data_IF_690591974191
#
_entry.id   IF_690591974191
#
_cell.length_a   1.000
_cell.length_b   1.000
_cell.length_c   1.000
_cell.angle_alpha   90.00
_cell.angle_beta   90.00
_cell.angle_gamma   90.00
#
_symmetry.space_group_name_H-M   'P 1'
#
loop_
_entity.id
_entity.type
_entity.pdbx_description
1 polymer ?
#
# COMPACT_ATOMS: atom_id res chain seq x y z
N UNK A 1 3.43 -9.43 3.36
CA UNK A 1 2.20 -10.32 2.40
C UNK A 1 2.12 -11.69 2.57
N UNK A 2 3.20 -12.30 2.01
CA UNK A 2 2.89 -13.85 1.58
C UNK A 2 3.53 -14.92 2.92
N UNK A 3 4.73 -13.90 4.11
CA UNK A 3 5.06 -14.70 5.09
C UNK A 3 6.74 -15.65 4.15
N UNK A 4 6.83 -15.50 3.02
CA UNK A 4 7.90 -16.46 2.16
C UNK A 4 9.21 -15.42 1.70
N UNK A 5 10.21 -16.03 2.10
CA UNK A 5 11.51 -14.49 1.53
C UNK A 5 10.72 -14.84 0.05
N UNK A 6 11.48 -13.29 -0.32
CA UNK A 6 11.25 -12.63 -1.71
C UNK A 6 11.83 -13.27 -2.92
N UNK A 7 13.02 -14.00 -2.67
CA UNK A 7 13.14 -14.93 -3.91
C UNK A 7 12.59 -16.52 -3.75
N UNK A 8 11.55 -17.00 -2.96
CA UNK A 8 11.11 -17.65 -3.73
C UNK A 8 9.72 -17.05 -4.82
N UNK A 9 9.12 -16.31 -4.63
CA UNK A 9 8.70 -15.30 -5.78
C UNK A 9 9.76 -14.57 -6.40
N UNK A 10 11.03 -14.80 -7.21
CA UNK A 10 12.01 -13.76 -8.09
C UNK A 10 12.22 -12.87 -7.77
N UNK A 11 11.41 -12.34 -6.60
CA UNK A 11 12.14 -10.72 -6.14
C UNK A 11 13.12 -10.37 -5.40
N UNK A 12 14.32 -10.23 -5.97
CA UNK A 12 15.29 -9.46 -5.44
C UNK A 12 15.79 -8.30 -5.28
N UNK A 13 14.90 -7.48 -5.35
CA UNK A 13 15.05 -6.06 -5.52
C UNK A 13 13.71 -5.35 -5.11
N UNK A 14 13.36 -4.15 -5.22
CA UNK A 14 12.34 -3.10 -5.33
C UNK A 14 11.43 -3.17 -6.66
N UNK A 15 10.19 -3.68 -6.74
CA UNK A 15 9.68 -3.75 -8.02
C UNK A 15 10.02 -2.02 -8.64
N UNK A 16 10.22 -1.80 -9.50
CA UNK A 16 10.18 -0.78 -10.38
C UNK A 16 9.07 -0.67 -11.73
N UNK A 17 9.61 0.22 -12.74
CA UNK A 17 9.14 0.05 -13.62
C UNK A 17 9.54 -1.28 -14.61
N UNK A 18 9.22 -1.72 -15.74
CA UNK A 18 9.12 -2.74 -16.27
C UNK A 18 10.34 -3.06 -16.99
N UNK A 19 11.29 -2.52 -17.36
CA UNK A 19 12.20 -2.19 -18.02
C UNK A 19 13.16 -2.51 -17.09
N UNK A 20 13.15 -1.94 -15.91
CA UNK A 20 14.36 -2.40 -14.87
C UNK A 20 14.07 -3.22 -14.33
N UNK A 21 12.71 -3.85 -14.13
CA UNK A 21 12.69 -5.66 -13.35
C UNK A 21 13.08 -6.34 -14.74
N UNK A 22 12.88 -6.07 -15.72
CA UNK A 22 13.53 -7.30 -17.07
C UNK A 22 14.79 -7.17 -16.82
N UNK A 23 15.76 -6.05 -16.78
CA UNK A 23 16.97 -5.79 -16.55
C UNK A 23 17.37 -6.56 -15.37
N UNK A 24 16.69 -6.84 -14.14
CA UNK A 24 17.26 -7.13 -12.70
C UNK A 24 16.70 -8.84 -13.07
N UNK A 25 16.32 -9.25 -14.16
CA UNK A 25 15.24 -10.77 -14.12
C UNK A 25 14.53 -10.79 -13.16
N UNK A 26 13.49 -9.92 -12.77
CA UNK A 26 12.61 -9.63 -12.05
C UNK A 26 11.27 -9.64 -12.25
N UNK A 27 10.44 -10.47 -11.57
CA UNK A 27 9.08 -9.98 -12.19
C UNK A 27 8.27 -8.56 -11.95
N UNK A 28 7.69 -8.10 -12.71
CA UNK A 28 6.70 -6.68 -12.74
C UNK A 28 5.62 -6.41 -11.22
N UNK A 29 5.24 -7.38 -10.58
CA UNK A 29 4.38 -7.37 -9.75
C UNK A 29 4.41 -8.68 -8.85
N UNK A 30 3.41 -8.84 -8.01
CA UNK A 30 3.51 -10.15 -6.87
C UNK A 30 2.37 -11.10 -8.01
N UNK A 31 2.66 -12.46 -7.83
CA UNK A 31 1.65 -13.22 -8.65
C UNK A 31 0.25 -13.18 -7.61
N UNK A 32 -0.82 -13.00 -8.51
CA UNK A 32 -2.35 -12.57 -7.71
C UNK A 32 -3.07 -13.79 -6.86
N UNK A 33 -2.43 -15.07 -7.19
CA UNK A 33 -2.49 -16.55 -6.81
C UNK A 33 -1.80 -16.78 -5.61
N UNK A 34 -0.98 -15.33 -5.39
CA UNK A 34 -0.21 -15.63 -4.18
C UNK A 34 -1.09 -16.04 -2.68
N UNK A 35 -0.49 -17.36 -1.83
CA UNK A 35 -1.16 -17.02 -0.92
C UNK A 35 -0.71 -15.87 0.19
N UNK A 36 -1.46 -14.63 0.24
CA UNK A 36 -1.19 -13.50 1.58
C UNK A 36 -1.99 -14.09 2.66
N UNK A 37 -1.28 -12.80 3.61
CA UNK A 37 -1.87 -13.14 5.02
C UNK A 37 -3.57 -12.22 4.77
N UNK A 38 -3.67 -11.43 3.82
CA UNK A 38 -4.79 -10.86 4.08
C UNK A 38 -5.87 -11.66 3.34
N UNK A 39 -5.63 -12.76 2.05
CA UNK A 39 -6.41 -13.30 1.47
C UNK A 39 -7.31 -14.58 2.97
N UNK A 40 -6.07 -15.25 3.35
CA UNK A 40 -6.23 -15.72 4.53
C UNK A 40 -7.42 -15.27 5.97
N UNK A 41 -6.80 -13.91 5.72
CA UNK A 41 -7.98 -12.98 7.16
C UNK A 41 -9.34 -12.98 6.57
N UNK A 42 -9.40 -12.37 5.34
CA UNK A 42 -10.85 -12.04 4.64
C UNK A 42 -11.57 -13.73 4.37
N UNK A 43 -11.06 -14.42 3.96
CA UNK A 43 -11.64 -15.80 4.26
C UNK A 43 -11.59 -16.23 5.60
N UNK A 44 -11.12 -15.62 6.78
CA UNK A 44 -11.73 -16.25 7.69
C UNK A 44 -12.90 -15.65 8.23
N UNK A 45 -13.60 -14.33 7.54
CA UNK A 45 -14.51 -13.53 8.57
C UNK A 45 -13.91 -12.01 8.37
N UNK A 46 -12.23 -12.04 8.22
CA UNK A 46 -12.11 -10.67 8.72
C UNK A 46 -12.55 -9.36 7.66
N UNK A 47 -12.88 -8.09 7.96
CA UNK A 47 -12.53 -6.99 6.85
C UNK A 47 -11.17 -6.69 6.61
N UNK A 48 -10.70 -6.66 5.39
CA UNK A 48 -9.59 -6.32 5.38
C UNK A 48 -9.13 -5.00 4.80
N UNK A 49 -8.71 -4.19 5.06
CA UNK A 49 -8.45 -2.59 5.02
C UNK A 49 -7.07 -2.55 4.55
N UNK A 50 -6.58 -2.08 3.20
CA UNK A 50 -5.26 -1.50 3.08
C UNK A 50 -4.85 -0.18 2.61
N UNK A 51 -4.01 0.86 3.56
CA UNK A 51 -4.27 2.17 3.15
C UNK A 51 -2.74 2.97 3.29
N UNK A 52 -2.16 3.47 2.41
CA UNK A 52 -1.20 3.88 1.64
C UNK A 52 0.04 3.19 0.82
N UNK A 53 0.66 2.95 0.60
CA UNK A 53 1.81 2.55 0.11
C UNK A 53 1.80 1.00 -0.38
N UNK A 54 1.49 1.00 -1.72
CA UNK A 54 1.69 -0.56 -2.13
C UNK A 54 2.33 -1.10 -2.37
N UNK A 55 3.35 -1.12 -3.85
CA UNK A 55 4.41 -1.11 -3.95
C UNK A 55 4.78 -3.22 -3.54
N UNK A 56 3.52 -3.69 -4.44
CA UNK A 56 3.68 -4.80 -4.52
C UNK A 56 3.18 -4.71 -6.67
N UNK A 57 3.78 -4.25 -7.03
CA UNK A 57 3.84 -3.64 -8.81
C UNK A 57 2.60 -2.53 -9.18
N UNK A 58 2.73 -2.18 -10.32
CA UNK A 58 1.89 -1.36 -10.52
C UNK A 58 2.49 -1.05 -12.28
N UNK A 59 1.15 0.42 -12.98
CA UNK A 59 1.59 -0.15 -14.34
C UNK A 59 0.58 -1.38 -15.23
N UNK A 60 1.14 -1.79 -16.31
CA UNK A 60 0.27 -2.24 -17.98
C UNK A 60 0.39 -3.84 -16.70
N UNK A 61 -0.74 -4.34 -16.56
CA UNK A 61 -1.51 -5.50 -16.01
C UNK A 61 -1.28 -6.26 -14.32
N UNK A 62 -0.40 -5.04 -13.93
CA UNK A 62 -0.17 -5.75 -12.56
C UNK A 62 -1.69 -5.32 -11.69
N UNK A 63 -1.93 -6.12 -10.78
CA UNK A 63 -3.43 -6.58 -9.62
C UNK A 63 -3.48 -5.75 -9.42
N UNK A 64 -4.51 -4.66 -9.27
CA UNK A 64 -4.94 -4.01 -8.08
C UNK A 64 -4.70 -4.65 -6.60
N UNK A 65 -4.73 -3.72 -5.37
CA UNK A 65 -4.94 -4.51 -3.97
C UNK A 65 -5.93 -5.42 -4.16
N UNK A 66 -7.33 -5.81 -4.42
CA UNK A 66 -8.27 -6.53 -4.22
C UNK A 66 -8.32 -7.78 -4.75
N UNK A 67 -7.37 -7.72 -5.04
CA UNK A 67 -6.85 -9.16 -6.44
C UNK A 67 -5.95 -10.07 -4.69
N UNK A 68 -5.41 -9.41 -4.06
CA UNK A 68 -5.00 -9.86 -2.65
C UNK A 68 -5.35 -10.58 -1.44
N UNK A 69 -6.94 -10.51 -1.62
CA UNK A 69 -7.61 -10.31 -0.24
C UNK A 69 -7.99 -9.22 0.52
N UNK A 70 -8.48 -8.11 0.58
CA UNK A 70 -8.56 -6.66 0.85
C UNK A 70 -9.80 -6.31 -0.07
N UNK A 71 -10.62 -5.97 0.89
CA UNK A 71 -12.17 -5.58 0.52
C UNK A 71 -11.98 -3.85 0.59
N UNK A 72 -10.99 -2.72 1.17
CA UNK A 72 -11.52 -1.66 1.00
C UNK A 72 -9.57 -1.01 0.59
N UNK A 73 -9.62 -0.49 0.08
CA UNK A 73 -8.73 -0.03 -0.02
C UNK A 73 -8.21 1.89 -0.41
N UNK A 74 -7.41 2.40 -0.69
CA UNK A 74 -6.71 3.88 -1.13
C UNK A 74 -4.66 4.04 -0.74
N UNK A 75 -4.42 3.95 -2.06
CA UNK A 75 -2.98 3.58 -2.24
C UNK A 75 -2.67 4.76 -2.85
N UNK A 76 -1.08 4.53 -2.68
CA UNK A 76 -0.07 4.90 -3.58
C UNK A 76 1.17 3.81 -3.98
N UNK A 77 1.82 4.24 -5.29
CA UNK A 77 2.60 2.81 -5.38
C UNK A 77 2.09 1.91 -6.13
N UNK A 78 0.88 1.73 -7.00
CA UNK A 78 0.56 1.00 -8.02
C UNK A 78 -0.96 1.45 -8.21
N UNK A 79 -1.59 0.07 -8.80
CA UNK A 79 -2.67 0.64 -9.36
C UNK A 79 -3.78 0.29 -8.41
N UNK A 80 -5.06 1.37 -8.36
CA UNK A 80 -6.05 1.37 -7.96
C UNK A 80 -6.81 2.22 -7.42
N UNK A 81 -8.07 2.62 -6.10
CA UNK A 81 -8.23 3.62 -5.54
C UNK A 81 -6.83 4.54 -5.30
N UNK A 82 -6.96 5.83 -5.87
CA UNK A 82 -5.43 6.46 -5.08
C UNK A 82 -5.74 7.38 -3.95
N UNK A 83 -4.38 7.78 -3.18
CA UNK A 83 -4.57 8.75 -1.86
C UNK A 83 -4.57 9.58 -2.89
N UNK A 84 -5.40 11.00 -2.40
CA UNK A 84 -4.89 12.68 -2.89
C UNK A 84 -3.99 12.93 -1.68
N UNK A 85 -3.04 13.45 -2.09
CA UNK A 85 -2.25 13.94 -1.35
C UNK A 85 -1.63 15.85 -1.74
N UNK A 86 -3.18 16.05 -2.81
CA UNK A 86 -2.86 17.57 -3.55
C UNK A 86 -3.70 18.40 -2.42
N UNK A 87 -3.94 18.36 -1.29
CA UNK A 87 -4.40 19.70 -0.78
C UNK A 87 -4.36 19.42 0.86
N UNK A 88 -2.97 19.70 1.09
CA UNK A 88 -3.14 21.16 2.37
C UNK A 88 -2.59 22.42 2.32
N UNK A 89 -2.97 23.46 1.92
CA UNK A 89 -2.79 24.94 2.10
C UNK A 89 -1.13 25.44 2.16
N UNK A 90 -0.53 24.50 1.76
CA UNK A 90 1.22 24.97 1.80
C UNK A 90 2.37 24.33 1.37
N UNK A 91 2.14 24.18 -0.31
CA UNK A 91 3.73 23.61 -0.43
C UNK A 91 3.76 22.44 -0.08
N UNK A 92 4.08 21.33 -1.22
CA UNK A 92 4.40 20.02 -1.55
C UNK A 92 3.25 19.03 -0.40
N UNK A 93 2.38 18.65 -0.83
CA UNK A 93 1.59 17.67 0.15
C UNK A 93 2.19 16.15 0.33
N UNK A 94 3.42 15.90 0.74
CA UNK A 94 4.29 15.09 1.16
C UNK A 94 4.07 15.00 2.98
N UNK A 95 4.24 16.43 3.04
CA UNK A 95 4.02 16.43 4.68
C UNK A 95 3.02 15.77 5.75
N UNK A 96 1.99 15.87 5.19
CA UNK A 96 0.61 15.58 5.52
C UNK A 96 0.25 14.30 5.18
N UNK A 97 1.21 13.10 4.06
CA UNK A 97 0.76 12.14 3.39
C UNK A 97 0.29 11.21 4.60
N UNK A 98 1.05 11.21 5.88
CA UNK A 98 0.89 10.18 7.03
C UNK A 98 -0.04 10.62 7.85
N UNK A 99 -0.94 12.31 7.64
CA UNK A 99 -2.43 12.28 7.75
C UNK A 99 -3.48 11.51 7.29
N UNK A 100 -3.13 12.25 5.59
CA UNK A 100 -4.22 11.53 4.68
C UNK A 100 -4.62 9.70 5.28
N UNK A 101 -3.19 9.14 5.08
CA UNK A 101 -3.25 7.65 5.19
C UNK A 101 -3.79 7.03 6.21
N UNK A 102 -3.83 8.02 7.87
CA UNK A 102 -4.01 7.49 9.07
C UNK A 102 -5.76 8.00 9.06
N UNK A 103 -6.12 9.36 8.41
CA UNK A 103 -7.52 9.38 8.53
C UNK A 103 -8.22 8.65 7.62
N UNK A 104 -7.96 8.01 6.52
CA UNK A 104 -8.17 6.70 5.64
C UNK A 104 -8.62 5.50 6.25
N UNK A 105 -7.63 5.31 7.29
CA UNK A 105 -7.15 4.39 8.03
C UNK A 105 -8.55 4.63 9.46
N UNK A 106 -8.50 4.92 10.16
CA UNK A 106 -9.48 5.41 10.90
C UNK A 106 -10.92 5.39 10.33
N UNK A 107 -11.35 5.77 9.15
CA UNK A 107 -12.46 6.05 8.52
C UNK A 107 -13.01 3.98 8.44
N UNK A 108 -11.65 3.03 8.03
CA UNK A 108 -12.09 2.28 8.12
C UNK A 108 -12.37 1.41 8.94
N UNK A 109 -11.92 1.35 10.12
CA UNK A 109 -11.63 1.03 11.59
C UNK A 109 -13.18 1.14 12.12
N UNK A 110 -13.41 2.68 11.87
CA UNK A 110 -14.75 3.34 12.32
C UNK A 110 -16.10 2.40 11.55
N UNK A 111 -15.93 2.37 10.23
CA UNK A 111 -16.73 1.58 9.75
C UNK A 111 -16.54 -0.33 10.00
N UNK A 112 -15.70 -0.77 10.31
CA UNK A 112 -15.70 -2.28 10.76
C UNK A 112 -15.72 -2.36 12.30
N UNK A 113 -15.87 -1.03 13.10
CA UNK A 113 -15.98 -1.23 14.77
C UNK A 113 -16.82 -2.43 15.13
N UNK A 114 -17.91 -3.14 14.48
CA UNK A 114 -18.63 -3.92 15.43
C UNK A 114 -18.10 -5.56 14.40
N UNK A 115 -16.75 -5.62 13.98
CA UNK A 115 -16.64 -7.01 13.71
C UNK A 115 -15.30 -7.13 13.29
N UNK A 116 -14.43 -8.26 13.57
CA UNK A 116 -12.87 -8.40 13.43
C UNK A 116 -12.75 -7.58 12.28
N UNK A 117 -11.69 -6.87 11.75
CA UNK A 117 -11.09 -6.31 11.33
C UNK A 117 -9.36 -6.79 11.22
N UNK A 118 -8.83 -6.84 10.22
CA UNK A 118 -7.28 -6.32 10.10
C UNK A 118 -7.01 -5.18 9.11
N UNK A 119 -6.24 -4.16 9.48
CA UNK A 119 -6.03 -3.12 8.51
C UNK A 119 -4.25 -2.58 8.65
N UNK A 120 -3.92 -2.71 7.07
CA UNK A 120 -2.51 -2.07 7.08
C UNK A 120 -2.46 -0.70 6.57
N UNK A 121 -1.77 0.06 7.66
CA UNK A 121 -1.95 1.34 7.53
C UNK A 121 0.03 1.59 7.23
N UNK A 122 0.30 1.65 6.02
CA UNK A 122 1.57 1.56 5.24
C UNK A 122 1.82 2.90 4.84
N UNK A 123 2.58 3.45 6.09
CA UNK A 123 3.14 5.05 6.10
C UNK A 123 4.65 5.35 5.08
N UNK A 124 4.14 6.81 3.85
CA UNK A 124 5.70 6.97 3.29
C UNK A 124 6.79 7.53 3.64
N UNK A 125 6.64 7.81 5.42
CA UNK A 125 7.61 8.17 6.34
C UNK A 125 8.12 6.65 7.03
N UNK A 126 9.84 6.89 6.44
CA UNK A 126 10.68 8.05 6.40
C UNK A 126 11.58 7.60 4.92
N UNK A 127 10.76 7.31 3.91
CA UNK A 127 11.20 7.11 2.54
C UNK A 127 11.62 8.07 1.57
N UNK A 128 11.71 9.07 1.68
CA UNK A 128 12.44 10.10 1.21
C UNK A 128 12.66 11.33 2.22
N UNK A 129 12.88 12.32 2.22
CA UNK A 129 13.44 13.30 2.44
C UNK A 129 12.20 14.13 3.50
N UNK A 130 11.67 14.12 4.85
CA UNK A 130 10.71 14.88 5.32
C UNK A 130 9.62 15.54 4.90
N UNK A 131 10.49 16.84 4.56
CA UNK A 131 10.20 17.79 3.85
C UNK A 131 9.10 18.92 5.12
N UNK A 132 9.23 18.81 6.09
CA UNK A 132 8.45 19.30 7.31
C UNK A 132 7.87 20.77 7.03
N UNK A 133 6.63 20.87 7.34
CA UNK A 133 6.08 22.44 7.72
C UNK A 133 6.86 22.72 8.79
N UNK A 134 7.10 24.41 9.02
CA UNK A 134 7.45 24.84 9.73
C UNK A 134 6.96 24.38 11.24
N UNK A 135 5.52 24.70 11.20
CA UNK A 135 5.25 23.88 12.62
C UNK A 135 5.48 22.83 12.90
N UNK A 136 6.03 21.35 11.80
CA UNK A 136 6.51 20.22 12.49
C UNK A 136 7.75 20.44 12.56
N UNK A 137 8.68 21.40 12.36
CA UNK A 137 10.22 21.57 12.82
C UNK A 137 10.03 22.28 13.95
N UNK A 138 9.26 22.63 15.38
CA UNK A 138 8.46 23.39 16.52
C UNK A 138 8.86 22.21 17.26
#
# INVERSE_FOLDING_TARGET
>A
MTGRFPAHWGIHGHLASHAQNTARDMPNYLDPDSVTITHLLQQSGYAVGHFGKWHLGGGEGAPEPFAYGIDACKINVGNGPMLDFTDVQAGKGRSHSTEVIIDETIGFIQQNQNEPFYVQAWLNDTHAILDPTEEQME
#
